data_IF_834080024350
#
_entry.id   IF_834080024350
#
_cell.length_a   1.000
_cell.length_b   1.000
_cell.length_c   1.000
_cell.angle_alpha   90.00
_cell.angle_beta   90.00
_cell.angle_gamma   90.00
#
_symmetry.space_group_name_H-M   'P 1'
#
loop_
_entity.id
_entity.type
_entity.pdbx_description
1 polymer ?
#
# COMPACT_ATOMS: atom_id res chain seq x y z
N UNK A 1 11.92 -3.11 34.60
CA UNK A 1 11.95 -2.00 34.06
C UNK A 1 11.41 -1.59 32.36
N UNK A 2 10.59 -0.88 32.25
CA UNK A 2 10.02 -1.09 30.79
C UNK A 2 10.28 -0.04 30.24
N UNK A 3 11.63 -0.11 29.72
CA UNK A 3 11.97 1.28 28.61
C UNK A 3 11.79 0.97 27.38
N UNK A 4 10.04 1.43 27.21
CA UNK A 4 9.66 1.66 25.87
C UNK A 4 10.41 2.87 25.45
N UNK A 5 11.23 2.02 24.06
CA UNK A 5 11.88 3.50 23.88
C UNK A 5 10.84 4.58 23.50
N UNK A 6 11.29 5.91 23.36
CA UNK A 6 10.12 7.02 22.94
C UNK A 6 9.46 6.72 21.63
N UNK A 7 9.77 6.39 21.23
CA UNK A 7 9.16 6.32 19.53
C UNK A 7 8.93 4.59 18.98
N UNK A 8 8.42 3.77 20.05
CA UNK A 8 7.83 2.17 19.42
C UNK A 8 6.37 2.52 19.41
N UNK A 9 5.45 3.65 19.90
CA UNK A 9 4.05 4.24 19.28
C UNK A 9 4.17 3.73 17.98
N UNK A 10 4.53 4.79 17.43
CA UNK A 10 5.00 4.54 15.36
C UNK A 10 4.92 3.77 15.08
N UNK A 11 5.90 2.50 15.55
CA UNK A 11 6.34 1.06 15.03
C UNK A 11 4.92 0.30 15.24
N UNK A 12 4.04 0.36 16.36
CA UNK A 12 2.49 -0.12 16.37
C UNK A 12 1.82 0.07 15.06
N UNK A 13 1.63 1.47 14.80
CA UNK A 13 0.86 1.96 14.13
C UNK A 13 1.21 0.96 12.07
N UNK A 14 2.96 1.56 12.13
CA UNK A 14 3.39 0.98 11.47
C UNK A 14 2.85 -0.89 10.74
N UNK A 15 2.97 -1.41 12.37
CA UNK A 15 3.17 -2.82 11.88
C UNK A 15 1.49 -2.98 12.02
N UNK A 16 0.39 -2.50 11.85
CA UNK A 16 -0.49 -2.93 11.99
C UNK A 16 -1.38 -2.55 10.34
N UNK A 17 -0.60 -1.56 9.97
CA UNK A 17 -0.87 -0.96 8.63
C UNK A 17 -0.01 -2.37 7.93
N UNK A 18 0.55 -2.82 8.30
CA UNK A 18 1.78 -4.26 7.51
C UNK A 18 0.57 -5.40 7.57
N UNK A 19 0.14 -5.60 9.12
CA UNK A 19 -0.53 -6.78 9.04
C UNK A 19 -1.89 -6.26 8.10
N UNK A 20 -2.42 -5.51 7.85
CA UNK A 20 -3.75 -5.34 7.50
C UNK A 20 -3.24 -5.40 5.50
N UNK A 21 -2.35 -4.95 5.35
CA UNK A 21 -1.92 -5.31 3.94
C UNK A 21 -1.83 -6.45 4.16
N UNK A 22 -0.73 -7.48 4.98
CA UNK A 22 -0.63 -8.52 4.46
C UNK A 22 -1.63 -9.34 4.35
N UNK A 23 -2.89 -9.20 5.04
CA UNK A 23 -4.57 -9.93 5.21
C UNK A 23 -5.28 -9.69 3.57
N UNK A 24 -4.70 -8.64 3.51
CA UNK A 24 -5.44 -8.12 1.79
C UNK A 24 -4.16 -9.20 0.88
N UNK A 25 -2.97 -9.31 1.00
CA UNK A 25 -3.03 -10.13 -0.13
C UNK A 25 -2.87 -11.90 0.39
N UNK A 26 -3.50 -12.00 1.38
CA UNK A 26 -3.96 -13.62 2.07
C UNK A 26 -5.30 -13.91 1.03
N UNK A 27 -6.14 -12.59 1.39
CA UNK A 27 -7.16 -12.47 0.56
C UNK A 27 -7.66 -12.92 -0.89
N UNK A 28 -6.60 -11.67 -1.80
CA UNK A 28 -6.52 -12.27 -2.71
C UNK A 28 -5.47 -13.11 -3.52
N UNK A 29 -4.96 -13.87 -2.27
CA UNK A 29 -4.29 -15.08 -3.02
C UNK A 29 -5.36 -16.47 -2.60
N UNK A 30 -6.54 -16.40 -1.89
CA UNK A 30 -7.19 -17.17 -1.63
C UNK A 30 -9.05 -17.10 -2.82
N UNK A 31 -7.94 -16.20 -3.52
CA UNK A 31 -9.25 -15.80 -4.71
C UNK A 31 -10.24 -14.81 -4.56
N UNK A 32 -10.32 -14.19 -3.66
CA UNK A 32 -11.10 -13.28 -2.70
C UNK A 32 -11.30 -11.83 -2.70
N UNK A 33 -11.21 -11.75 -4.19
CA UNK A 33 -10.86 -10.74 -5.36
C UNK A 33 -11.39 -9.45 -4.69
N UNK A 34 -12.57 -8.74 -4.37
CA UNK A 34 -13.23 -7.74 -4.67
C UNK A 34 -12.25 -7.46 -2.53
N UNK A 35 -12.89 -8.34 -1.86
CA UNK A 35 -12.45 -8.15 -0.54
C UNK A 35 -11.05 -7.81 -0.39
N UNK A 36 -9.97 -8.58 -0.85
CA UNK A 36 -8.31 -8.36 -1.38
C UNK A 36 -8.43 -6.92 -1.61
N UNK A 37 -9.10 -6.87 -2.80
CA UNK A 37 -9.00 -5.12 -2.76
C UNK A 37 -9.88 -4.34 -2.26
N UNK A 38 -10.26 -4.28 -1.25
CA UNK A 38 -11.28 -3.68 -1.04
C UNK A 38 -10.47 -3.65 0.85
N UNK A 39 -9.72 -4.48 1.45
CA UNK A 39 -9.07 -4.38 2.34
C UNK A 39 -7.37 -3.54 2.04
N UNK A 40 -7.03 -3.96 0.87
CA UNK A 40 -5.49 -3.74 0.68
C UNK A 40 -5.80 -1.51 0.48
N UNK A 41 -7.13 -1.27 -0.24
CA UNK A 41 -7.19 0.11 -0.11
C UNK A 41 -7.41 0.61 1.09
N UNK A 42 -7.92 0.15 1.90
CA UNK A 42 -8.05 0.12 3.45
C UNK A 42 -6.73 0.70 4.02
N UNK A 43 -5.80 -0.55 3.87
CA UNK A 43 -4.74 -0.27 4.62
C UNK A 43 -3.80 0.78 3.35
N UNK A 44 -3.66 1.21 2.64
CA UNK A 44 -3.66 2.27 1.46
C UNK A 44 -3.99 3.49 2.23
N UNK A 45 -5.23 3.26 2.49
CA UNK A 45 -5.94 5.15 2.92
C UNK A 45 -5.47 5.53 4.21
N UNK A 46 -5.43 4.21 5.17
CA UNK A 46 -4.36 3.83 6.79
C UNK A 46 -3.34 4.31 6.51
N UNK A 47 -2.54 4.42 6.11
CA UNK A 47 -0.98 4.39 5.40
C UNK A 47 -0.73 5.79 5.58
N UNK A 48 -1.82 6.40 4.60
CA UNK A 48 -1.53 7.88 4.24
C UNK A 48 -1.67 8.83 5.63
N UNK A 49 -2.09 8.62 6.80
CA UNK A 49 -1.97 9.18 7.66
C UNK A 49 -1.41 8.71 8.65
N UNK A 50 -0.38 8.00 8.52
CA UNK A 50 0.85 7.57 8.87
C UNK A 50 1.88 8.59 9.04
N UNK A 51 2.64 9.21 10.40
CA UNK A 51 3.98 9.82 10.07
C UNK A 51 5.27 9.22 9.49
N UNK A 52 5.85 9.59 8.54
CA UNK A 52 7.14 9.32 7.84
C UNK A 52 7.49 7.97 8.92
N UNK A 53 8.06 6.84 8.13
CA UNK A 53 8.36 5.96 9.17
C UNK A 53 10.20 6.54 9.36
N UNK A 54 10.56 6.17 10.57
CA UNK A 54 12.30 5.99 10.96
C UNK A 54 12.57 4.91 10.19
N UNK A 55 13.99 4.92 9.24
CA UNK A 55 14.57 3.79 8.93
C UNK A 55 13.93 3.51 7.62
N UNK A 56 14.44 2.10 7.28
CA UNK A 56 13.71 1.50 5.82
C UNK A 56 12.51 1.05 6.80
N UNK A 57 11.11 1.00 5.52
CA UNK A 57 9.99 0.85 6.34
C UNK A 57 9.87 -0.81 5.96
N UNK A 58 9.34 -1.55 7.07
CA UNK A 58 9.07 -2.92 7.37
C UNK A 58 8.88 -3.90 6.16
N UNK A 59 7.47 -2.87 5.14
CA UNK A 59 7.06 -3.51 3.96
C UNK A 59 7.56 -2.18 3.00
N UNK A 60 8.54 -3.26 2.21
CA UNK A 60 8.67 -1.84 0.80
C UNK A 60 8.43 -1.33 -0.52
N UNK A 61 7.26 -2.18 -0.29
CA UNK A 61 6.12 -1.51 -1.54
C UNK A 61 4.82 -0.71 -0.82
N UNK A 62 4.64 0.67 -1.67
CA UNK A 62 4.25 0.94 -0.32
C UNK A 62 2.53 0.76 -1.02
N UNK A 63 1.08 0.89 -0.32
CA UNK A 63 0.20 0.48 -0.50
C UNK A 63 -0.64 0.69 -1.19
N UNK A 64 -0.45 2.19 -2.17
CA UNK A 64 -1.13 2.73 -3.09
C UNK A 64 -0.29 1.74 -4.33
N UNK A 65 0.80 1.95 -4.43
CA UNK A 65 1.46 1.05 -5.30
C UNK A 65 0.91 -0.32 -5.84
N UNK A 66 0.79 -1.12 -4.33
CA UNK A 66 0.60 -2.56 -4.37
C UNK A 66 -1.01 -2.90 -5.08
N UNK A 67 -2.09 -1.97 -4.38
CA UNK A 67 -3.55 -1.88 -5.07
C UNK A 67 -3.39 -1.45 -6.25
N UNK A 68 -2.85 -0.74 -6.97
CA UNK A 68 -2.41 -0.39 -8.32
C UNK A 68 -2.45 -1.92 -9.24
N UNK A 69 -1.03 -2.10 -8.70
CA UNK A 69 -0.64 -3.70 -9.53
C UNK A 69 -1.90 -4.63 -9.47
N UNK A 70 -2.55 -4.39 -8.43
CA UNK A 70 -3.76 -5.81 -8.41
C UNK A 70 -4.35 -4.83 -9.00
N UNK A 71 -5.24 -4.00 -9.11
CA UNK A 71 -6.21 -3.24 -10.11
C UNK A 71 -5.74 -3.61 -11.81
N UNK A 72 -4.65 -2.94 -12.10
CA UNK A 72 -4.06 -3.25 -13.23
C UNK A 72 -4.13 -5.07 -13.75
N UNK A 73 -3.96 -5.57 -12.76
CA UNK A 73 -3.71 -7.39 -13.22
C UNK A 73 -5.16 -8.06 -13.15
N UNK A 74 -6.34 -6.63 -12.75
CA UNK A 74 -7.69 -7.53 -12.67
C UNK A 74 -8.01 -6.53 -13.74
N UNK A 75 -8.17 -5.68 -14.80
CA UNK A 75 -7.93 -5.17 -16.02
C UNK A 75 -8.43 -3.87 -15.50
N UNK A 76 -9.13 -3.28 -14.40
CA UNK A 76 -9.49 -2.38 -13.57
C UNK A 76 -8.69 -0.98 -13.80
N UNK A 77 -8.43 -0.81 -15.27
CA UNK A 77 -7.33 0.47 -15.48
C UNK A 77 -7.57 1.68 -14.79
N UNK A 78 -9.23 2.36 -15.09
CA UNK A 78 -9.25 3.80 -14.04
C UNK A 78 -8.81 3.75 -12.59
N UNK A 79 -9.12 2.60 -11.76
CA UNK A 79 -8.98 2.54 -10.64
C UNK A 79 -7.38 2.33 -10.58
N UNK A 80 -6.95 1.34 -11.17
CA UNK A 80 -5.16 1.51 -11.02
C UNK A 80 -4.78 2.69 -11.39
N UNK A 81 -4.80 3.62 -12.40
CA UNK A 81 -4.25 4.93 -12.76
C UNK A 81 -4.79 5.53 -12.11
N UNK A 82 -5.72 5.61 -10.76
CA UNK A 82 -6.32 6.47 -9.51
C UNK A 82 -5.04 6.25 -9.04
N UNK A 83 -5.00 4.88 -8.23
CA UNK A 83 -4.08 4.36 -7.60
C UNK A 83 -2.27 4.92 -7.51
N UNK A 84 -2.07 4.72 -8.85
CA UNK A 84 -0.37 4.92 -9.01
C UNK A 84 0.16 6.14 -8.37
N UNK A 85 -1.20 7.28 -9.50
CA UNK A 85 -1.41 8.89 -9.01
C UNK A 85 -1.20 9.33 -7.67
N UNK A 86 -1.98 8.31 -6.57
CA UNK A 86 -2.00 8.78 -4.83
C UNK A 86 -0.88 7.96 -4.98
N UNK A 87 0.22 6.86 -5.47
CA UNK A 87 1.52 6.01 -4.96
C UNK A 87 2.39 7.17 -5.69
N UNK A 88 2.71 8.13 -6.55
CA UNK A 88 3.31 9.36 -6.58
C UNK A 88 3.26 10.48 -6.32
N UNK A 89 1.86 10.52 -5.57
CA UNK A 89 1.86 11.75 -4.69
C UNK A 89 3.01 11.74 -3.67
N UNK A 90 2.49 11.07 -3.10
CA UNK A 90 3.79 10.03 -1.62
C UNK A 90 4.88 10.18 -1.95
N UNK A 91 5.70 9.42 -3.49
CA UNK A 91 6.69 9.16 -3.80
C UNK A 91 6.85 9.36 -5.50
N UNK A 92 7.36 10.70 -5.24
CA UNK A 92 7.27 11.12 -6.99
C UNK A 92 8.63 10.71 -7.62
N UNK A 93 8.37 10.38 -9.19
CA UNK A 93 9.41 9.82 -9.67
C UNK A 93 9.60 7.92 -9.34
N UNK A 94 8.70 7.55 -8.53
CA UNK A 94 8.94 6.09 -8.42
C UNK A 94 8.97 5.22 -9.19
N UNK A 95 9.83 4.75 -9.98
CA UNK A 95 9.99 3.75 -11.29
C UNK A 95 8.86 3.04 -11.09
N UNK A 96 8.28 1.95 -10.76
CA UNK A 96 7.40 1.32 -10.29
C UNK A 96 6.28 1.58 -10.60
N UNK A 97 5.49 2.53 -10.15
CA UNK A 97 3.83 3.26 -10.52
C UNK A 97 3.96 4.16 -11.18
N UNK A 98 5.50 4.62 -11.95
CA UNK A 98 5.08 5.30 -13.27
C UNK A 98 4.92 4.24 -14.51
N UNK A 99 6.08 3.03 -14.50
CA UNK A 99 5.54 1.81 -15.66
C UNK A 99 4.08 1.46 -15.46
N UNK A 100 3.66 1.18 -14.25
CA UNK A 100 2.63 1.00 -14.24
C UNK A 100 1.36 1.83 -14.30
N UNK A 101 1.26 3.14 -14.11
CA UNK A 101 0.25 4.39 -14.45
C UNK A 101 0.48 4.14 -16.27
N UNK A 102 1.48 4.19 -16.83
CA UNK A 102 1.76 4.27 -18.51
C UNK A 102 1.41 3.11 -18.72
N UNK A 103 0.80 1.81 -17.84
CA UNK A 103 0.63 0.99 -18.81
C UNK A 103 -1.30 1.05 -18.38
N UNK A 104 -1.81 1.80 -16.98
CA UNK A 104 -3.02 1.60 -16.94
C UNK A 104 -3.72 2.87 -17.67
N UNK A 105 -3.30 3.58 -18.28
CA UNK A 105 -3.28 4.96 -19.06
C UNK A 105 -3.28 4.50 -20.74
N UNK A 106 -2.96 3.47 -21.14
CA UNK A 106 -2.77 3.22 -22.63
C UNK A 106 -3.84 2.38 -22.81
#
# INVERSE_FOLDING_TARGET
MNTERPDDHESAAWLDRAIAQGEAVVALARGERERGLDLLRAAAEAEQSLPPPFGPPVLAKPGFELLADEYLAAGRKAEAAQAYRRALDAAPGRRRSVEGLALATR
#
